data_IF_394833860810
#
_entry.id   IF_394833860810
#
_cell.length_a   1.000
_cell.length_b   1.000
_cell.length_c   1.000
_cell.angle_alpha   90.00
_cell.angle_beta   90.00
_cell.angle_gamma   90.00
#
_symmetry.space_group_name_H-M   'P 1'
#
loop_
_entity.id
_entity.type
_entity.pdbx_description
1 polymer ?
#
# COMPACT_ATOMS: atom_id res chain seq x y z
N UNK A 1 37.86 0.35 -13.52
CA UNK A 1 36.87 0.83 -14.10
C UNK A 1 36.21 1.10 -12.31
N UNK A 2 36.11 2.27 -11.74
CA UNK A 2 35.18 2.45 -10.65
C UNK A 2 33.83 2.08 -11.34
N UNK A 3 33.49 0.73 -10.51
CA UNK A 3 31.87 0.18 -10.39
C UNK A 3 31.15 1.57 -9.82
N UNK A 4 30.28 2.38 -10.23
CA UNK A 4 30.07 3.28 -9.82
C UNK A 4 28.25 2.74 -9.07
N UNK A 5 27.78 3.59 -8.24
CA UNK A 5 26.78 3.05 -7.58
C UNK A 5 25.71 3.51 -8.36
N UNK A 6 24.63 2.51 -8.80
CA UNK A 6 23.29 2.09 -9.46
C UNK A 6 22.41 3.26 -9.01
N UNK A 7 21.34 3.39 -10.02
CA UNK A 7 20.17 3.63 -9.69
C UNK A 7 18.97 2.64 -10.06
N UNK A 8 18.21 2.47 -9.50
CA UNK A 8 17.36 0.89 -9.91
C UNK A 8 15.97 0.78 -9.47
N UNK A 9 14.76 1.30 -10.23
CA UNK A 9 13.40 1.12 -10.19
C UNK A 9 13.31 -0.57 -10.27
N UNK A 10 11.81 -0.15 -9.65
CA UNK A 10 10.88 -1.58 -9.63
C UNK A 10 9.75 -1.46 -9.99
N UNK A 11 9.25 -2.23 -10.70
CA UNK A 11 7.66 -2.02 -11.40
C UNK A 11 7.35 -3.65 -11.50
N UNK A 12 6.40 -4.47 -10.20
CA UNK A 12 5.64 -5.62 -10.64
C UNK A 12 4.27 -5.15 -11.02
N UNK A 13 3.82 -5.62 -12.41
CA UNK A 13 2.47 -5.35 -12.45
C UNK A 13 1.32 -5.77 -12.02
N UNK A 14 1.50 -7.14 -11.64
CA UNK A 14 0.18 -7.38 -10.78
C UNK A 14 -0.77 -6.77 -9.68
N UNK A 15 0.27 -5.96 -9.05
CA UNK A 15 -0.79 -5.31 -8.30
C UNK A 15 -1.44 -4.48 -8.61
N UNK A 16 -0.75 -3.74 -10.25
CA UNK A 16 -1.70 -2.21 -10.84
C UNK A 16 -2.78 -3.53 -11.61
N UNK A 17 -2.96 -4.27 -11.69
CA UNK A 17 -3.87 -5.22 -12.55
C UNK A 17 -5.35 -5.53 -11.59
N UNK A 18 -4.33 -5.58 -10.23
CA UNK A 18 -5.36 -6.19 -9.01
C UNK A 18 -6.20 -4.59 -8.89
N UNK A 19 -5.48 -3.24 -9.03
CA UNK A 19 -5.50 -2.11 -8.49
C UNK A 19 -6.93 -1.73 -9.68
N UNK A 20 -6.63 -1.87 -10.92
CA UNK A 20 -7.77 -1.97 -11.84
C UNK A 20 -8.61 -2.57 -11.91
N UNK A 21 -8.70 -4.17 -11.56
CA UNK A 21 -9.71 -4.90 -11.36
C UNK A 21 -10.88 -4.10 -9.97
N UNK A 22 -10.57 -3.93 -9.38
CA UNK A 22 -11.16 -3.30 -7.77
C UNK A 22 -11.44 -1.62 -8.18
N UNK A 23 -11.32 -1.08 -9.55
CA UNK A 23 -11.49 0.31 -9.64
C UNK A 23 -11.07 1.41 -9.00
N UNK A 24 -9.67 1.12 -8.28
CA UNK A 24 -8.84 1.75 -7.50
C UNK A 24 -7.47 2.16 -8.53
N UNK A 25 -6.41 3.53 -7.88
CA UNK A 25 -5.70 4.05 -8.24
C UNK A 25 -4.05 3.58 -8.14
N UNK A 26 -3.81 2.89 -8.06
CA UNK A 26 -2.46 2.75 -7.42
C UNK A 26 -1.80 3.58 -6.58
N UNK A 27 -0.65 3.39 -5.50
CA UNK A 27 -0.03 4.90 -5.12
C UNK A 27 -0.78 5.39 -4.03
N UNK A 28 -2.33 5.71 -4.35
CA UNK A 28 -2.92 6.67 -3.45
C UNK A 28 -3.32 7.88 -4.57
N UNK A 29 -2.86 8.05 -6.11
CA UNK A 29 -2.84 8.69 -7.65
C UNK A 29 -4.18 9.46 -7.49
N UNK A 30 -4.41 10.59 -8.02
CA UNK A 30 -6.10 10.93 -8.11
C UNK A 30 -6.36 10.97 -9.75
N UNK A 31 -5.01 10.14 -10.18
CA UNK A 31 -5.55 9.22 -11.56
C UNK A 31 -4.40 8.28 -12.20
N UNK A 32 -4.73 7.50 -13.06
CA UNK A 32 -3.39 6.75 -13.89
C UNK A 32 -2.86 7.38 -14.74
N UNK A 33 -3.45 8.57 -15.23
CA UNK A 33 -2.14 9.73 -16.02
C UNK A 33 -0.75 10.02 -14.94
N UNK A 34 -1.52 11.34 -13.70
CA UNK A 34 -0.81 11.56 -12.68
C UNK A 34 0.40 9.79 -12.47
N UNK A 35 -0.30 9.12 -11.95
CA UNK A 35 0.71 7.79 -11.82
C UNK A 35 1.50 7.47 -12.75
N UNK A 36 1.34 7.54 -14.28
CA UNK A 36 2.10 7.08 -14.98
C UNK A 36 3.31 8.83 -15.16
N UNK A 37 2.73 9.63 -15.26
CA UNK A 37 3.78 11.21 -14.95
C UNK A 37 4.92 10.96 -14.02
N UNK A 38 4.12 10.46 -12.92
CA UNK A 38 5.29 10.40 -12.19
C UNK A 38 6.38 9.39 -12.15
N UNK A 39 6.23 8.09 -12.98
CA UNK A 39 6.89 7.27 -13.09
C UNK A 39 7.72 7.60 -14.47
N UNK A 40 7.21 8.73 -15.44
CA UNK A 40 7.74 9.68 -16.37
C UNK A 40 9.31 10.30 -15.73
N UNK A 41 8.86 11.33 -14.78
CA UNK A 41 9.72 12.28 -14.02
C UNK A 41 10.73 11.52 -13.57
N UNK A 42 9.90 10.54 -12.51
CA UNK A 42 11.11 9.73 -11.83
C UNK A 42 12.42 9.18 -12.64
N UNK A 43 12.08 8.28 -13.48
CA UNK A 43 13.22 7.96 -14.27
C UNK A 43 14.17 8.58 -15.40
N UNK A 44 13.19 9.97 -15.82
CA UNK A 44 13.90 10.87 -16.72
C UNK A 44 14.86 11.48 -15.55
N UNK A 45 14.47 12.25 -14.47
CA UNK A 45 14.94 12.93 -13.57
C UNK A 45 16.30 12.03 -12.84
N UNK A 46 16.04 10.64 -12.67
CA UNK A 46 17.32 10.10 -11.85
C UNK A 46 18.27 9.95 -13.07
N UNK A 47 17.85 9.43 -14.47
CA UNK A 47 18.99 9.49 -15.36
C UNK A 47 19.64 10.88 -15.65
N UNK A 48 19.08 11.95 -15.99
CA UNK A 48 20.05 13.38 -15.93
C UNK A 48 20.42 13.40 -14.80
N UNK A 49 20.41 13.47 -13.61
CA UNK A 49 20.91 13.20 -12.59
C UNK A 49 22.37 12.33 -12.12
N UNK A 50 21.65 11.33 -11.98
CA UNK A 50 22.74 10.54 -12.27
C UNK A 50 23.10 9.16 -12.82
N UNK A 51 22.74 9.56 -14.02
CA UNK A 51 23.50 8.91 -15.44
C UNK A 51 22.62 7.41 -15.67
N UNK A 52 23.40 6.31 -15.48
CA UNK A 52 23.10 5.36 -15.67
C UNK A 52 21.58 5.00 -14.58
N UNK A 53 20.72 4.20 -15.43
CA UNK A 53 19.44 3.62 -14.25
C UNK A 53 19.11 2.53 -14.45
N UNK A 54 18.60 1.32 -14.38
CA UNK A 54 18.01 0.31 -14.43
C UNK A 54 16.80 0.07 -13.99
N UNK A 55 16.18 -0.77 -14.51
CA UNK A 55 15.07 -1.48 -14.68
C UNK A 55 14.39 -3.21 -13.77
N UNK A 56 13.94 -3.30 -13.04
CA UNK A 56 13.20 -4.48 -12.30
C UNK A 56 12.18 -4.23 -12.44
N UNK A 57 11.28 -5.82 -13.79
CA UNK A 57 9.95 -5.76 -13.41
C UNK A 57 9.64 -7.13 -14.33
N UNK A 58 8.04 -7.36 -14.13
CA UNK A 58 7.97 -8.21 -15.07
C UNK A 58 7.85 -7.61 -16.48
N UNK A 59 7.45 -8.98 -17.24
CA UNK A 59 7.36 -8.64 -19.55
C UNK A 59 5.98 -7.63 -19.52
N UNK A 60 5.15 -7.09 -18.36
CA UNK A 60 3.89 -6.65 -18.29
C UNK A 60 4.06 -5.02 -18.29
N UNK A 61 5.63 -4.45 -16.84
CA UNK A 61 6.24 -3.89 -16.86
C UNK A 61 6.81 -3.06 -17.53
N UNK A 62 7.52 -3.77 -18.51
CA UNK A 62 8.86 -3.38 -19.38
C UNK A 62 8.15 -3.18 -20.63
N UNK A 63 6.82 -3.86 -21.20
CA UNK A 63 5.77 -3.27 -22.41
C UNK A 63 5.57 -1.65 -22.05
N UNK A 64 5.25 -1.68 -20.91
CA UNK A 64 4.29 -0.50 -20.16
C UNK A 64 5.26 1.03 -20.22
N UNK A 65 6.96 0.28 -19.64
CA UNK A 65 7.92 1.59 -19.17
C UNK A 65 8.44 1.75 -20.38
N UNK A 66 8.51 0.93 -21.15
CA UNK A 66 10.23 0.53 -22.44
C UNK A 66 9.07 0.85 -23.07
N UNK A 67 8.91 0.01 -23.87
CA UNK A 67 7.82 0.27 -25.31
C UNK A 67 7.21 1.09 -25.41
N UNK A 68 6.25 1.23 -24.39
CA UNK A 68 5.19 2.03 -24.91
C UNK A 68 5.40 3.75 -24.06
N UNK A 69 6.15 3.76 -23.10
CA UNK A 69 6.56 4.91 -22.67
C UNK A 69 8.01 5.30 -22.73
N UNK A 70 8.53 4.64 -23.83
CA UNK A 70 10.00 4.81 -23.91
C UNK A 70 11.44 5.73 -22.83
N UNK A 71 10.60 5.19 -21.18
CA UNK A 71 11.89 5.70 -20.56
C UNK A 71 13.36 5.05 -20.27
N UNK A 72 14.19 5.83 -20.02
CA UNK A 72 15.61 6.20 -20.27
C UNK A 72 16.25 4.72 -19.54
N UNK A 73 15.82 3.54 -19.52
CA UNK A 73 16.42 2.47 -18.87
C UNK A 73 17.69 1.42 -19.60
N UNK A 74 18.85 1.95 -19.20
CA UNK A 74 20.28 1.13 -19.46
C UNK A 74 19.69 -0.27 -19.52
N UNK A 75 19.43 -0.84 -18.59
CA UNK A 75 18.91 -2.60 -18.39
C UNK A 75 17.64 -2.29 -17.88
N UNK A 76 17.29 -3.77 -18.23
CA UNK A 76 16.00 -4.16 -18.45
C UNK A 76 16.01 -5.48 -17.59
N UNK A 77 15.73 -5.92 -16.30
CA UNK A 77 15.34 -7.66 -16.17
C UNK A 77 14.35 -7.50 -15.64
N UNK A 78 14.14 -8.78 -16.32
CA UNK A 78 12.64 -9.32 -16.11
C UNK A 78 12.38 -10.63 -14.98
N UNK A 79 13.05 -10.33 -13.82
CA UNK A 79 13.16 -11.05 -13.13
C UNK A 79 11.31 -11.20 -12.15
N UNK A 80 10.79 -9.90 -12.00
CA UNK A 80 9.33 -10.34 -11.80
C UNK A 80 8.78 -11.15 -12.36
N UNK A 81 9.03 -11.89 -13.17
CA UNK A 81 7.78 -12.75 -14.16
C UNK A 81 8.14 -14.00 -13.71
N UNK A 82 9.47 -14.64 -12.32
CA UNK A 82 9.30 -15.65 -11.46
C UNK A 82 8.83 -15.61 -10.92
N UNK A 83 7.94 -14.72 -10.07
CA UNK A 83 7.55 -14.51 -9.09
C UNK A 83 6.50 -15.38 -8.87
N UNK A 84 6.47 -16.57 -8.07
CA UNK A 84 5.17 -17.57 -7.80
C UNK A 84 3.72 -17.02 -7.99
N UNK A 85 2.84 -17.63 -8.69
CA UNK A 85 1.75 -17.40 -9.27
C UNK A 85 0.52 -17.72 -7.78
N UNK A 86 1.32 -18.14 -6.92
CA UNK A 86 0.77 -18.40 -5.53
C UNK A 86 0.92 -16.93 -4.23
N UNK A 87 1.66 -16.16 -4.57
CA UNK A 87 2.37 -15.30 -4.19
C UNK A 87 1.20 -13.96 -4.83
N UNK A 88 0.38 -12.99 -3.25
CA UNK A 88 -0.65 -12.34 -3.89
C UNK A 88 -0.71 -10.87 -4.44
N UNK A 89 -0.80 -10.68 -5.05
CA UNK A 89 -0.88 -8.89 -6.09
C UNK A 89 -1.00 -8.02 -4.90
N UNK A 90 -1.73 -8.24 -3.66
CA UNK A 90 -1.98 -7.27 -2.77
C UNK A 90 -0.34 -7.18 -1.91
N UNK A 91 0.41 -7.79 -2.02
CA UNK A 91 1.64 -7.84 -1.37
C UNK A 91 2.69 -6.87 -2.92
N UNK A 92 2.64 -5.73 -2.61
CA UNK A 92 3.08 -5.12 -3.55
C UNK A 92 4.31 -4.83 -3.64
N UNK A 93 5.15 -4.58 -2.18
CA UNK A 93 6.30 -4.16 -1.46
C UNK A 93 7.23 -5.69 -1.75
N UNK A 94 6.86 -6.57 -2.31
CA UNK A 94 7.80 -7.91 -2.61
C UNK A 94 7.99 -7.74 -3.86
N UNK A 95 7.60 -7.32 -4.62
CA UNK A 95 8.17 -6.96 -6.17
C UNK A 95 8.91 -5.85 -6.01
N UNK A 96 9.79 -4.84 -5.39
CA UNK A 96 10.76 -3.97 -4.57
C UNK A 96 11.86 -5.03 -3.78
N UNK A 97 11.20 -5.99 -2.93
CA UNK A 97 12.34 -6.66 -2.30
C UNK A 97 13.09 -7.83 -2.70
N UNK A 98 12.43 -8.38 -3.84
CA UNK A 98 13.05 -9.12 -5.22
C UNK A 98 13.81 -8.31 -5.87
N UNK A 99 14.00 -6.90 -6.51
CA UNK A 99 14.50 -6.34 -7.06
C UNK A 99 16.00 -5.60 -6.34
N UNK A 100 15.79 -5.55 -5.29
CA UNK A 100 17.08 -5.73 -3.87
C UNK A 100 17.74 -6.97 -3.92
N UNK A 101 17.14 -7.95 -3.82
CA UNK A 101 17.31 -9.53 -3.92
C UNK A 101 18.24 -9.72 -5.34
N UNK A 102 18.17 -9.15 -6.58
CA UNK A 102 18.61 -9.45 -7.55
C UNK A 102 20.50 -8.11 -7.75
N UNK A 103 20.23 -7.65 -6.72
CA UNK A 103 21.42 -6.58 -6.98
C UNK A 103 22.26 -7.42 -6.68
N UNK A 104 23.19 -7.53 -7.71
CA UNK A 104 25.31 -7.91 -7.72
C UNK A 104 26.27 -6.83 -7.26
N UNK A 105 25.48 -5.67 -7.03
CA UNK A 105 26.79 -4.58 -6.89
C UNK A 105 26.08 -2.96 -5.97
N UNK A 106 26.79 -2.77 -5.50
CA UNK A 106 26.55 -1.31 -4.78
C UNK A 106 25.22 -0.74 -5.14
N UNK A 107 24.00 -0.38 -5.44
CA UNK A 107 22.50 -0.03 -5.78
C UNK A 107 22.11 1.41 -4.71
N UNK A 108 21.46 2.06 -4.97
CA UNK A 108 19.79 2.27 -4.62
C UNK A 108 18.71 2.35 -5.67
N UNK A 109 18.12 2.01 -5.00
CA UNK A 109 16.50 2.05 -5.37
C UNK A 109 15.77 3.08 -4.71
N UNK A 110 15.07 3.90 -6.12
CA UNK A 110 14.26 4.89 -5.38
C UNK A 110 12.36 4.56 -6.01
N UNK A 111 11.75 4.91 -5.22
CA UNK A 111 10.46 4.69 -5.81
C UNK A 111 10.07 5.81 -6.81
N UNK A 112 8.74 5.18 -7.35
CA UNK A 112 8.05 5.85 -8.81
C UNK A 112 7.44 7.36 -8.70
N UNK A 113 7.64 7.65 -7.27
CA UNK A 113 6.90 9.17 -7.10
C UNK A 113 8.45 9.89 -6.05
N UNK A 114 9.56 9.12 -6.34
CA UNK A 114 11.16 10.07 -5.88
C UNK A 114 11.93 10.80 -7.10
N UNK A 115 11.49 11.96 -6.93
CA UNK A 115 12.71 13.02 -7.77
C UNK A 115 13.86 13.37 -7.47
N UNK A 116 14.49 13.02 -8.21
CA UNK A 116 16.01 13.42 -7.82
C UNK A 116 16.90 14.82 -8.74
N UNK A 117 16.79 15.81 -8.90
CA UNK A 117 16.95 17.63 -9.25
C UNK A 117 18.30 17.37 -9.14
N UNK A 118 19.05 17.00 -8.38
CA UNK A 118 19.93 17.42 -8.21
C UNK A 118 20.77 15.36 -8.07
N UNK A 119 22.36 15.74 -8.87
CA UNK A 119 23.39 14.13 -8.23
C UNK A 119 23.41 14.05 -6.61
N UNK A 120 23.08 12.61 -6.13
CA UNK A 120 22.93 12.52 -5.08
C UNK A 120 24.34 12.68 -3.91
N UNK A 121 24.61 12.90 -2.83
CA UNK A 121 25.73 13.54 -1.93
C UNK A 121 27.16 12.04 -1.93
N UNK A 122 28.06 12.60 -2.22
CA UNK A 122 28.62 11.32 -2.03
C UNK A 122 28.53 10.19 -0.99
N UNK A 123 28.48 11.07 0.34
CA UNK A 123 28.85 10.31 1.74
C UNK A 123 27.07 9.30 1.34
N UNK A 124 25.95 9.35 0.74
CA UNK A 124 25.11 8.89 0.33
C UNK A 124 25.16 7.52 -0.61
N UNK A 125 26.03 7.94 -1.66
CA UNK A 125 26.85 7.04 -2.89
C UNK A 125 27.46 5.91 -1.98
N UNK A 126 27.99 6.18 -1.01
CA UNK A 126 29.00 5.55 -0.26
C UNK A 126 28.77 4.65 1.04
N UNK A 127 27.45 5.29 1.74
CA UNK A 127 26.68 4.48 3.17
C UNK A 127 26.54 3.11 2.65
N UNK A 128 26.79 2.29 4.17
CA UNK A 128 26.52 0.81 3.77
C UNK A 128 25.42 0.66 3.66
N UNK A 129 24.08 0.51 4.29
CA UNK A 129 22.85 0.92 4.33
C UNK A 129 22.54 2.23 4.48
N UNK A 130 21.63 2.96 3.44
CA UNK A 130 20.63 3.88 3.39
C UNK A 130 19.17 4.17 3.10
N UNK A 131 18.48 4.53 3.87
CA UNK A 131 16.71 5.29 3.36
C UNK A 131 16.91 6.43 3.60
N UNK A 132 15.41 6.86 3.17
CA UNK A 132 15.08 8.42 3.47
C UNK A 132 15.65 8.96 4.41
N UNK A 133 14.60 8.25 5.49
CA UNK A 133 15.02 8.44 6.74
C UNK A 133 14.16 7.44 7.85
N UNK A 134 14.43 8.07 9.12
CA UNK A 134 13.49 6.77 10.14
C UNK A 134 11.78 7.29 9.79
N UNK A 135 10.85 6.66 9.95
CA UNK A 135 9.60 6.66 9.82
C UNK A 135 9.14 7.23 11.02
N UNK A 136 8.73 8.72 10.75
CA UNK A 136 8.11 9.75 11.93
C UNK A 136 6.55 9.51 12.21
N UNK A 137 6.84 8.47 12.55
CA UNK A 137 5.18 8.50 13.21
C UNK A 137 4.86 9.68 14.51
N UNK A 138 4.27 10.69 14.58
CA UNK A 138 4.26 11.78 15.40
C UNK A 138 3.49 10.48 16.59
N UNK A 139 2.68 10.01 16.49
CA UNK A 139 1.65 9.02 17.56
C UNK A 139 1.93 7.74 17.64
N UNK A 140 2.78 7.13 19.02
CA UNK A 140 2.93 5.67 19.37
C UNK A 140 1.05 4.79 18.23
N UNK A 141 0.14 5.69 18.90
CA UNK A 141 -0.97 4.82 18.22
C UNK A 141 -1.24 4.71 16.63
N UNK A 142 -0.54 5.40 15.86
CA UNK A 142 -0.28 5.78 14.18
C UNK A 142 0.65 4.32 14.34
N UNK A 143 1.71 3.92 14.82
CA UNK A 143 2.56 2.87 14.56
C UNK A 143 2.57 1.75 14.72
N UNK A 144 1.71 1.22 15.97
CA UNK A 144 0.79 0.62 16.30
C UNK A 144 -0.25 -0.28 15.17
N UNK A 145 -1.04 0.78 14.78
CA UNK A 145 -1.66 0.33 13.70
C UNK A 145 -0.92 0.18 12.17
N UNK A 146 0.12 0.40 12.24
CA UNK A 146 0.55 0.83 10.62
C UNK A 146 1.92 -0.61 10.88
N UNK A 147 2.53 -0.91 11.89
CA UNK A 147 3.66 -1.53 11.89
C UNK A 147 2.89 -3.02 12.60
N UNK A 148 3.22 -2.54 14.17
CA UNK A 148 2.93 -3.66 14.96
C UNK A 148 1.50 -4.64 15.13
N UNK A 149 0.31 -4.03 14.70
CA UNK A 149 -0.74 -4.80 14.37
C UNK A 149 -0.87 -6.11 13.35
N UNK A 150 -0.36 -5.36 11.88
CA UNK A 150 0.20 -6.06 10.86
C UNK A 150 1.22 -7.25 11.18
N UNK A 151 2.16 -6.81 11.98
CA UNK A 151 2.78 -7.45 12.42
C UNK A 151 2.98 -8.48 13.16
N UNK A 152 2.01 -8.71 14.10
CA UNK A 152 1.79 -9.22 15.30
C UNK A 152 0.40 -10.24 14.33
N UNK A 153 -0.68 -9.80 13.40
CA UNK A 153 -1.34 -10.61 12.75
C UNK A 153 -0.60 -11.72 12.13
N UNK A 154 0.66 -11.20 11.32
CA UNK A 154 1.97 -12.17 10.76
C UNK A 154 2.08 -13.54 11.31
N UNK A 155 2.58 -12.66 12.79
CA UNK A 155 3.34 -13.87 13.85
C UNK A 155 2.13 -14.92 13.87
N UNK A 156 1.00 -14.39 14.10
CA UNK A 156 -0.06 -14.94 14.70
C UNK A 156 -0.33 -16.10 13.24
N UNK A 157 -0.16 -15.92 12.07
CA UNK A 157 -1.12 -16.59 11.35
C UNK A 157 0.60 -17.30 10.02
N UNK A 158 1.18 -17.24 10.23
CA UNK A 158 2.48 -17.21 9.54
C UNK A 158 3.32 -18.01 10.65
N UNK A 159 3.84 -19.62 10.04
CA UNK A 159 4.82 -20.06 11.23
C UNK A 159 5.83 -19.81 10.72
N UNK A 160 6.39 -19.41 9.55
CA UNK A 160 7.53 -18.96 8.90
C UNK A 160 7.45 -17.08 9.07
N UNK A 161 8.15 -16.39 9.79
CA UNK A 161 7.99 -14.77 10.09
C UNK A 161 9.82 -14.87 10.21
N UNK A 162 10.40 -13.48 9.92
CA UNK A 162 11.78 -12.89 9.89
C UNK A 162 12.21 -12.80 11.41
N UNK A 163 13.15 -13.42 11.39
CA UNK A 163 13.53 -14.10 13.00
C UNK A 163 14.04 -12.90 13.62
N UNK A 164 14.52 -11.22 12.96
CA UNK A 164 14.87 -10.66 12.84
C UNK A 164 13.60 -9.60 14.11
N UNK A 165 12.22 -10.02 13.84
CA UNK A 165 11.33 -8.78 14.36
C UNK A 165 11.22 -9.55 15.85
N UNK A 166 11.59 -10.25 16.46
CA UNK A 166 11.39 -10.67 17.78
C UNK A 166 12.23 -9.62 18.69
N UNK A 167 12.92 -9.29 18.35
CA UNK A 167 14.25 -8.78 19.10
C UNK A 167 14.45 -6.80 19.20
N UNK A 168 13.51 -6.88 18.17
CA UNK A 168 13.43 -5.25 17.52
C UNK A 168 12.28 -4.72 17.03
N UNK A 169 10.98 -5.63 18.36
CA UNK A 169 9.61 -5.39 17.58
C UNK A 169 9.10 -4.41 18.99
N UNK A 170 10.05 -4.18 20.02
CA UNK A 170 9.59 -2.76 20.58
C UNK A 170 10.24 -1.66 20.80
N UNK A 171 11.00 -1.75 19.86
CA UNK A 171 11.98 -0.84 19.37
C UNK A 171 10.94 0.74 18.50
N UNK A 172 9.88 0.10 18.00
CA UNK A 172 9.35 0.92 17.28
C UNK A 172 9.61 1.95 16.33
N UNK A 173 10.55 1.04 15.18
CA UNK A 173 11.27 1.62 14.58
C UNK A 173 10.86 1.56 13.14
N UNK A 174 10.82 1.71 11.93
CA UNK A 174 10.79 1.62 10.74
C UNK A 174 11.61 2.75 9.65
N UNK A 175 12.12 1.95 8.58
CA UNK A 175 12.52 3.40 7.37
C UNK A 175 11.31 3.79 6.37
N UNK A 176 11.92 4.83 6.46
CA UNK A 176 10.93 5.36 4.80
C UNK A 176 12.06 4.70 3.56
N UNK A 177 11.44 4.02 2.93
CA UNK A 177 12.47 3.80 1.23
C UNK A 177 12.07 4.22 0.22
N UNK A 178 12.06 5.42 0.37
CA UNK A 178 11.38 5.89 -0.86
C UNK A 178 12.64 6.03 -1.66
N UNK A 179 13.32 6.02 -0.63
CA UNK A 179 15.04 5.80 -1.55
C UNK A 179 15.58 4.41 -0.25
N UNK A 180 16.44 3.43 -1.03
CA UNK A 180 16.69 2.60 -0.01
C UNK A 180 17.86 1.33 -1.06
N UNK A 181 19.13 1.52 -0.11
CA UNK A 181 20.23 0.22 -1.01
C UNK A 181 21.71 1.05 -0.08
N UNK A 182 22.50 0.65 -0.84
CA UNK A 182 23.87 1.13 -0.43
C UNK A 182 24.74 -0.34 -0.77
N UNK A 183 25.89 0.03 0.15
CA UNK A 183 26.92 -0.84 -0.15
C UNK A 183 27.51 -2.33 0.32
N UNK A 184 26.52 -2.59 1.54
CA UNK A 184 26.45 -3.55 2.39
C UNK A 184 25.65 -4.58 1.95
N UNK A 185 25.73 -5.28 0.59
CA UNK A 185 24.87 -6.29 0.13
C UNK A 185 24.79 -7.10 1.00
N UNK A 186 25.57 -7.85 1.72
CA UNK A 186 25.25 -8.84 3.27
C UNK A 186 23.97 -8.47 3.67
N UNK A 187 23.83 -7.75 4.55
CA UNK A 187 22.66 -6.69 4.89
C UNK A 187 21.53 -6.82 4.12
N UNK A 188 21.84 -6.00 2.97
CA UNK A 188 20.44 -6.15 2.15
C UNK A 188 20.00 -7.40 1.74
N UNK A 189 20.84 -8.45 1.53
CA UNK A 189 20.66 -9.68 0.87
C UNK A 189 19.76 -10.59 2.25
N UNK A 190 20.58 -10.87 3.56
CA UNK A 190 20.12 -11.08 4.99
C UNK A 190 18.56 -10.63 5.15
N UNK A 191 18.44 -9.31 4.56
CA UNK A 191 16.82 -8.83 4.66
C UNK A 191 15.71 -9.07 3.47
N UNK A 192 16.52 -9.34 2.20
CA UNK A 192 15.80 -9.92 1.25
C UNK A 192 15.19 -11.54 1.65
N UNK A 193 16.44 -12.12 1.88
CA UNK A 193 15.94 -13.66 2.48
C UNK A 193 15.20 -13.57 3.56
N UNK A 194 14.74 -13.27 4.07
CA UNK A 194 13.87 -13.20 5.96
C UNK A 194 12.47 -13.17 4.81
N UNK A 195 12.28 -12.01 4.23
CA UNK A 195 11.24 -11.77 3.54
C UNK A 195 10.64 -13.02 2.53
N UNK A 196 11.36 -13.27 1.73
CA UNK A 196 11.52 -14.68 1.17
C UNK A 196 10.92 -15.25 1.86
N UNK A 197 11.47 -15.81 2.88
CA UNK A 197 11.38 -17.09 3.54
C UNK A 197 9.49 -16.66 3.44
N UNK A 198 9.27 -16.03 4.72
CA UNK A 198 8.00 -15.60 4.63
C UNK A 198 6.79 -15.18 4.05
N UNK A 199 7.46 -15.25 2.62
CA UNK A 199 6.28 -15.27 1.25
C UNK A 199 6.26 -16.62 0.84
N UNK A 200 7.60 -16.90 0.45
CA UNK A 200 7.38 -18.03 -0.49
C UNK A 200 7.34 -19.67 0.56
N UNK A 201 7.54 -19.48 1.88
CA UNK A 201 8.13 -20.65 2.84
C UNK A 201 6.58 -21.72 2.69
N UNK A 202 6.10 -22.43 1.97
CA UNK A 202 5.59 -23.46 1.98
C UNK A 202 4.04 -23.81 3.51
N UNK A 203 5.06 -24.19 4.14
CA UNK A 203 4.35 -23.60 5.93
C UNK A 203 3.04 -22.27 5.96
N UNK A 204 3.95 -21.66 5.64
CA UNK A 204 2.92 -20.03 5.42
C UNK A 204 1.65 -20.18 4.40
N UNK A 205 1.61 -20.99 3.76
CA UNK A 205 0.41 -21.22 2.36
C UNK A 205 -0.86 -20.82 2.97
N UNK A 206 -1.08 -21.69 4.27
CA UNK A 206 -2.74 -21.90 4.95
C UNK A 206 -2.73 -20.52 5.13
N UNK A 207 -1.22 -19.63 6.05
CA UNK A 207 -1.54 -18.26 6.85
C UNK A 207 -2.27 -17.35 5.73
N UNK A 208 -1.33 -17.22 4.69
CA UNK A 208 -1.59 -16.47 3.42
C UNK A 208 -2.97 -16.83 3.16
N UNK A 209 -3.77 -17.63 3.43
CA UNK A 209 -4.85 -17.52 2.45
C UNK A 209 -6.22 -17.74 3.56
N UNK A 210 -5.86 -17.69 4.82
CA UNK A 210 -6.48 -16.91 6.05
C UNK A 210 -6.63 -15.14 5.73
N UNK A 211 -5.07 -14.79 6.05
CA UNK A 211 -5.04 -13.65 5.72
C UNK A 211 -6.18 -13.23 4.40
N UNK A 212 -5.92 -13.33 3.63
CA UNK A 212 -6.94 -12.99 2.19
C UNK A 212 -8.20 -13.36 2.87
N UNK A 213 -8.70 -14.64 3.43
CA UNK A 213 -9.66 -14.53 4.09
C UNK A 213 -10.44 -13.75 5.23
N UNK A 214 -9.90 -12.99 5.89
CA UNK A 214 -10.29 -12.35 7.14
C UNK A 214 -11.08 -10.65 6.49
N UNK A 215 -10.98 -10.52 5.41
CA UNK A 215 -11.61 -9.51 4.76
C UNK A 215 -10.40 -7.44 4.73
N UNK A 216 -9.32 -8.21 5.53
CA UNK A 216 -8.28 -7.33 5.81
C UNK A 216 -7.53 -7.15 4.22
N UNK A 217 -8.57 -6.64 3.34
CA UNK A 217 -7.78 -5.89 2.24
C UNK A 217 -6.89 -4.42 2.32
N UNK A 218 -6.81 -4.20 3.67
CA UNK A 218 -5.43 -3.53 3.94
C UNK A 218 -4.04 -4.21 4.31
N UNK A 219 -3.78 -5.48 3.22
CA UNK A 219 -2.37 -5.49 3.44
C UNK A 219 -1.28 -4.18 2.67
N UNK A 220 -2.20 -3.41 2.14
CA UNK A 220 -1.75 -2.25 2.07
C UNK A 220 -0.62 -1.68 3.34
N UNK A 221 -0.98 -1.58 4.92
CA UNK A 221 0.14 -1.53 6.02
C UNK A 221 1.21 -2.71 6.22
N UNK A 222 0.72 -3.97 5.88
CA UNK A 222 1.50 -4.93 6.03
C UNK A 222 2.33 -5.17 4.89
N UNK A 223 2.61 -4.09 3.51
CA UNK A 223 3.59 -4.39 3.24
C UNK A 223 4.40 -3.04 3.60
N UNK A 224 4.33 -2.40 4.58
CA UNK A 224 5.02 -1.72 5.22
C UNK A 224 5.93 -2.27 5.91
N UNK A 225 5.67 -3.50 6.79
CA UNK A 225 6.11 -4.19 8.16
C UNK A 225 7.19 -5.08 6.81
N UNK A 226 6.86 -5.46 5.62
CA UNK A 226 7.24 -6.31 4.70
C UNK A 226 8.36 -5.87 4.20
N UNK A 227 8.23 -4.90 3.90
CA UNK A 227 9.36 -3.78 3.14
C UNK A 227 10.33 -3.13 4.28
N UNK A 228 9.56 -2.26 4.81
CA UNK A 228 10.32 -1.03 5.72
C UNK A 228 11.01 -1.46 7.05
N UNK A 229 10.15 -2.37 7.81
CA UNK A 229 10.03 -2.64 9.21
C UNK A 229 11.09 -4.10 8.83
N UNK A 230 11.00 -4.63 8.42
CA UNK A 230 11.94 -5.71 8.20
C UNK A 230 13.28 -5.17 7.60
N UNK A 231 13.28 -4.48 6.86
CA UNK A 231 14.80 -3.93 6.65
C UNK A 231 15.13 -3.31 7.74
N UNK A 232 14.61 -2.37 8.53
CA UNK A 232 15.01 -2.16 9.66
C UNK A 232 15.90 -3.03 10.68
N UNK A 233 15.28 -4.07 11.09
CA UNK A 233 14.86 -5.36 12.33
C UNK A 233 15.89 -6.06 11.66
N UNK A 234 16.68 -6.20 10.17
CA UNK A 234 17.85 -7.03 9.78
C UNK A 234 19.00 -6.49 9.93
N UNK A 235 18.89 -4.94 9.70
CA UNK A 235 20.11 -3.83 9.89
C UNK A 235 20.64 -3.95 11.11
N UNK A 236 19.53 -3.99 12.00
CA UNK A 236 20.08 -4.14 13.16
C UNK A 236 20.73 -4.85 13.77
N UNK A 237 19.82 -6.41 13.42
CA UNK A 237 20.49 -7.89 14.31
C UNK A 237 21.52 -8.04 13.53
N UNK A 238 22.08 -7.43 12.57
CA UNK A 238 23.12 -7.66 12.03
C UNK A 238 24.45 -6.88 12.33
N UNK A 239 23.55 -5.55 12.86
CA UNK A 239 25.01 -4.48 13.94
C UNK A 239 25.36 -3.48 12.53
N UNK A 240 24.92 -3.29 11.56
CA UNK A 240 24.83 -2.74 10.45
C UNK A 240 24.52 -1.29 10.44
N UNK A 241 25.20 -0.26 10.11
CA UNK A 241 25.40 1.55 10.33
C UNK A 241 24.12 2.08 9.23
N UNK A 242 22.90 2.54 9.68
CA UNK A 242 21.95 2.58 8.96
C UNK A 242 21.98 4.17 8.73
N UNK A 243 21.92 4.77 7.47
CA UNK A 243 22.42 5.84 6.90
C UNK A 243 21.00 6.89 6.59
N UNK A 244 20.61 7.55 6.64
CA UNK A 244 19.24 7.98 6.14
C UNK A 244 19.82 9.54 5.59
N UNK A 245 18.66 9.57 4.58
CA UNK A 245 18.83 11.64 3.72
C UNK A 245 19.01 12.53 4.61
N UNK A 246 17.79 12.36 5.08
CA UNK A 246 17.09 13.29 6.96
C UNK A 246 17.33 12.23 7.96
N UNK A 247 18.02 12.75 8.71
CA UNK A 247 18.34 12.64 10.09
C UNK A 247 16.92 13.23 10.54
N UNK A 248 16.22 12.08 11.53
CA UNK A 248 15.11 12.53 12.77
C UNK A 248 14.53 13.75 11.95
N UNK A 249 14.00 13.79 11.21
CA UNK A 249 13.80 15.75 10.89
C UNK A 249 12.30 15.81 11.23
N UNK A 250 12.00 16.89 11.93
CA UNK A 250 10.60 17.46 12.16
C UNK A 250 10.16 17.42 10.67
N UNK A 251 8.90 16.45 10.98
CA UNK A 251 8.11 16.80 9.63
C UNK A 251 8.05 17.83 8.42
N UNK A 252 7.72 19.40 9.35
CA UNK A 252 7.89 20.52 8.90
C UNK A 252 9.16 20.53 8.26
N UNK A 253 10.28 20.52 8.37
CA UNK A 253 11.32 20.67 7.87
C UNK A 253 12.34 19.84 6.98
N UNK A 254 11.48 18.38 7.20
CA UNK A 254 11.80 17.61 5.91
C UNK A 254 11.77 18.20 4.46
N UNK A 255 10.57 19.42 4.48
CA UNK A 255 10.96 19.70 2.80
C UNK A 255 11.72 21.02 2.53
N UNK A 256 12.19 20.86 3.61
CA UNK A 256 13.55 22.20 3.56
C UNK A 256 14.59 21.59 3.17
N UNK A 257 14.82 20.24 4.17
CA UNK A 257 15.81 19.29 3.86
C UNK A 257 16.43 18.53 2.64
N UNK A 258 15.05 18.68 2.30
CA UNK A 258 14.96 17.59 0.74
C UNK A 258 15.20 18.61 -0.38
N UNK A 259 15.17 19.89 -0.54
CA UNK A 259 15.11 20.68 -1.48
C UNK A 259 16.86 21.40 -1.29
N UNK A 260 17.41 21.21 -0.52
CA UNK A 260 18.80 21.57 -0.63
C UNK A 260 19.65 20.15 -1.29
N UNK A 261 19.15 19.30 -1.01
CA UNK A 261 19.89 17.98 -1.64
C UNK A 261 19.17 17.63 -3.29
N UNK A 262 18.33 18.42 -3.50
CA UNK A 262 17.33 18.91 -4.75
C UNK A 262 16.89 16.79 -4.77
N UNK A 263 15.70 16.81 -3.58
CA UNK A 263 15.10 15.41 -3.39
C UNK A 263 13.59 15.68 -3.44
N UNK A 264 12.42 15.34 -3.95
CA UNK A 264 11.34 15.23 -3.80
C UNK A 264 10.83 13.58 -3.64
N UNK A 265 9.81 13.74 -2.33
CA UNK A 265 9.09 12.31 -2.28
C UNK A 265 8.06 12.63 -2.07
N UNK A 266 6.80 12.60 -3.35
CA UNK A 266 5.47 12.39 -3.45
C UNK A 266 4.89 11.85 -2.46
N UNK A 267 4.36 12.22 -0.83
CA UNK A 267 4.43 11.19 0.37
C UNK A 267 2.54 11.23 -0.17
N UNK A 268 1.72 10.07 0.60
CA UNK A 268 0.58 9.76 0.30
C UNK A 268 -0.78 10.79 0.67
N UNK A 269 -0.32 11.85 1.67
CA UNK A 269 -0.97 12.73 2.26
C UNK A 269 -1.41 13.26 0.86
N UNK A 270 0.10 14.42 0.14
CA UNK A 270 -0.14 14.97 -0.76
C UNK A 270 -0.67 14.27 -2.09
N UNK A 271 -1.31 13.18 -2.19
CA UNK A 271 -1.16 12.67 -3.32
C UNK A 271 -2.93 12.50 -3.28
N UNK A 272 -3.57 12.22 -1.81
CA UNK A 272 -5.05 12.30 -1.84
C UNK A 272 -5.77 13.62 -1.49
N UNK A 273 -5.02 14.59 -0.79
CA UNK A 273 -5.73 15.49 -1.35
C UNK A 273 -5.79 16.71 -2.31
N UNK A 274 -5.68 16.03 -2.97
CA UNK A 274 -5.40 16.59 -4.90
C UNK A 274 -5.22 17.96 -4.76
N UNK A 275 -3.98 17.92 -4.72
CA UNK A 275 -2.87 19.31 -4.76
C UNK A 275 -3.30 19.58 -6.17
N UNK A 276 -4.05 20.22 -6.58
CA UNK A 276 -4.53 20.46 -8.41
C UNK A 276 -3.03 21.63 -8.80
N UNK A 277 -2.47 22.37 -8.03
CA UNK A 277 -1.23 22.74 -8.94
C UNK A 277 -0.19 21.95 -8.98
N UNK A 278 0.04 20.92 -7.70
CA UNK A 278 1.22 20.39 -7.99
C UNK A 278 0.88 19.34 -9.42
N UNK A 279 0.01 18.92 -9.61
CA UNK A 279 -0.63 18.02 -10.83
C UNK A 279 -0.46 18.86 -11.74
N UNK A 280 -0.66 19.69 -11.48
CA UNK A 280 -0.64 20.60 -12.90
C UNK A 280 1.07 20.87 -13.51
N UNK A 281 1.90 20.97 -12.14
CA UNK A 281 3.01 21.28 -12.21
C UNK A 281 3.89 19.65 -12.73
N UNK A 282 3.47 18.63 -12.48
CA UNK A 282 3.76 17.72 -12.87
C UNK A 282 3.80 16.94 -14.56
N UNK A 283 2.31 17.37 -14.95
CA UNK A 283 1.75 17.12 -15.84
C UNK A 283 2.95 18.27 -16.83
N UNK A 284 2.73 19.41 -16.58
CA UNK A 284 3.74 20.23 -17.62
C UNK A 284 5.00 20.15 -17.88
N UNK A 285 5.97 19.47 -16.25
CA UNK A 285 6.99 19.30 -16.53
C UNK A 285 7.24 17.92 -17.29
N UNK A 286 6.23 16.68 -17.28
CA UNK A 286 6.56 15.55 -18.10
C UNK A 286 6.10 15.73 -19.51
N UNK A 287 5.52 16.91 -19.56
CA UNK A 287 5.34 17.37 -21.60
C UNK A 287 6.60 18.45 -22.15
N UNK A 288 7.65 18.79 -20.82
CA UNK A 288 8.94 19.37 -21.08
C UNK A 288 10.01 18.29 -21.13
N UNK A 289 9.88 17.23 -21.00
CA UNK A 289 10.80 16.42 -20.51
C UNK A 289 10.72 15.10 -21.49
N UNK A 290 9.51 14.91 -22.00
CA UNK A 290 9.42 13.86 -22.78
C UNK A 290 7.76 14.33 -23.87
N UNK A 291 7.63 14.90 -24.56
CA UNK A 291 6.28 15.25 -25.69
C UNK A 291 5.48 14.14 -25.59
N UNK A 292 7.09 12.59 -26.64
CA UNK A 292 6.19 11.56 -26.93
C UNK A 292 5.36 11.00 -25.43
N UNK A 293 5.95 10.98 -24.89
CA UNK A 293 5.46 10.07 -23.39
C UNK A 293 4.15 10.49 -22.74
N UNK A 294 3.99 12.27 -22.79
CA UNK A 294 3.04 12.80 -22.61
C UNK A 294 1.85 12.22 -22.98
N UNK A 295 2.38 12.50 -24.73
CA UNK A 295 1.17 12.17 -25.96
C UNK A 295 0.31 11.01 -25.41
N UNK A 296 1.33 10.02 -25.59
CA UNK A 296 0.64 8.46 -25.15
C UNK A 296 0.21 8.09 -24.15
N UNK A 297 0.54 8.84 -22.89
CA UNK A 297 -0.43 9.23 -21.40
C UNK A 297 -1.73 9.60 -21.97
N UNK A 298 -2.02 11.22 -22.80
CA UNK A 298 -2.86 11.32 -23.01
C UNK A 298 -3.93 10.55 -23.46
N UNK A 299 -3.88 9.72 -24.54
CA UNK A 299 -4.27 8.92 -25.53
C UNK A 299 -4.79 7.51 -24.73
N UNK A 300 -4.54 7.23 -23.83
CA UNK A 300 -4.30 5.85 -22.56
C UNK A 300 -3.41 5.11 -23.40
N UNK A 301 -2.70 4.45 -22.87
CA UNK A 301 -1.99 3.61 -22.96
C UNK A 301 -1.65 2.66 -21.63
N UNK A 302 -1.18 1.54 -22.01
CA UNK A 302 -0.91 0.63 -20.15
C UNK A 302 -2.31 -0.24 -20.18
N UNK A 303 -2.41 -0.34 -19.01
CA UNK A 303 -3.76 -1.37 -18.62
C UNK A 303 -5.09 -1.08 -18.23
N UNK A 304 -5.09 0.18 -18.75
CA UNK A 304 -6.88 0.62 -18.68
C UNK A 304 -6.76 0.75 -20.34
N UNK A 305 -6.21 -0.02 -21.25
CA UNK A 305 -7.04 -0.14 -22.70
C UNK A 305 -8.03 -1.19 -22.69
N UNK A 306 -9.03 -1.14 -22.43
CA UNK A 306 -10.08 -1.60 -22.04
C UNK A 306 -11.47 -0.95 -20.78
N UNK A 307 -11.12 0.23 -20.09
CA UNK A 307 -11.83 0.55 -19.30
C UNK A 307 -12.15 2.01 -19.24
N UNK A 308 -11.88 2.34 -20.56
CA UNK A 308 -12.69 3.62 -20.77
C UNK A 308 -12.49 4.32 -22.07
N UNK A 309 -13.22 3.63 -23.09
CA UNK A 309 -14.08 4.26 -24.25
C UNK A 309 -15.08 5.24 -23.90
N UNK A 310 -14.57 6.60 -24.53
CA UNK A 310 -15.55 7.66 -24.92
C UNK A 310 -16.79 7.06 -25.94
N UNK A 311 -17.67 6.07 -25.83
CA UNK A 311 -18.12 5.86 -26.99
C UNK A 311 -19.29 7.05 -27.35
N UNK A 312 -18.20 7.76 -28.27
CA UNK A 312 -19.24 8.86 -29.25
C UNK A 312 -20.35 8.41 -30.02
N UNK A 313 -21.61 7.70 -28.93
CA UNK A 313 -22.07 7.20 -29.88
C UNK A 313 -23.78 8.56 -30.29
N UNK A 314 -23.95 9.12 -31.31
CA UNK A 314 -25.08 9.93 -31.92
C UNK A 314 -26.28 9.05 -31.37
N UNK A 315 -27.24 9.63 -31.16
CA UNK A 315 -28.23 9.31 -30.95
C UNK A 315 -29.19 9.31 -32.15
N UNK A 316 -30.40 8.73 -32.53
CA UNK A 316 -31.41 9.20 -31.96
C UNK A 316 -32.33 7.59 -31.46
N UNK A 317 -33.53 7.18 -31.20
CA UNK A 317 -34.90 7.88 -31.28
C UNK A 317 -35.58 7.06 -29.97
N UNK A 318 -36.48 7.77 -29.44
CA UNK A 318 -37.47 7.65 -28.34
C UNK A 318 -37.94 6.09 -28.39
N UNK A 319 -38.51 5.28 -26.92
CA UNK A 319 -39.85 4.97 -26.56
C UNK A 319 -39.88 5.17 -25.36
N UNK A 320 -40.99 5.54 -25.02
CA UNK A 320 -41.27 5.79 -23.17
C UNK A 320 -42.03 4.18 -23.11
N UNK A 321 -42.12 3.93 -21.30
CA UNK A 321 -42.79 3.30 -20.91
C UNK A 321 -42.97 4.21 -19.52
N UNK A 322 -43.81 4.22 -18.66
CA UNK A 322 -43.72 4.63 -17.63
C UNK A 322 -43.98 3.33 -16.37
N UNK A 323 -43.56 3.89 -15.11
CA UNK A 323 -44.12 3.79 -13.91
C UNK A 323 -42.72 3.55 -13.15
N UNK A 324 -42.48 4.09 -11.67
CA UNK A 324 -43.36 4.32 -11.18
C UNK A 324 -42.90 5.41 -9.86
N UNK A 325 -43.73 6.08 -9.25
CA UNK A 325 -43.43 6.72 -7.94
C UNK A 325 -43.45 5.81 -7.11
N UNK A 326 -42.59 6.40 -6.16
CA UNK A 326 -42.76 6.72 -4.57
C UNK A 326 -41.34 7.58 -4.05
N UNK A 327 -41.99 8.65 -3.87
CA UNK A 327 -40.56 9.80 -2.95
C UNK A 327 -40.79 8.80 -1.08
N UNK A 328 -39.67 9.04 -0.69
CA UNK A 328 -38.59 9.29 0.39
C UNK A 328 -39.33 7.97 1.31
N UNK A 329 -38.18 6.90 1.75
CA UNK A 329 -39.08 6.19 2.41
C UNK A 329 -37.54 6.16 3.51
N UNK A 330 -37.59 6.60 4.96
CA UNK A 330 -36.50 7.02 6.27
C UNK A 330 -35.45 5.59 5.96
N UNK A 331 -34.60 6.52 6.44
CA UNK A 331 -33.25 5.07 6.86
C UNK A 331 -33.99 3.56 7.31
N UNK A 332 -34.58 3.92 8.20
CA UNK A 332 -35.32 2.90 9.60
C UNK A 332 -36.46 2.10 8.87
N UNK A 333 -37.54 2.11 7.47
CA UNK A 333 -37.62 1.64 6.65
C UNK A 333 -36.82 0.53 5.74
N UNK A 334 -35.90 0.64 5.41
CA UNK A 334 -35.13 -0.04 4.29
C UNK A 334 -34.02 -0.94 4.81
N UNK A 335 -34.11 -0.68 6.30
CA UNK A 335 -33.47 -2.36 7.18
C UNK A 335 -34.71 -3.07 7.33
N UNK A 336 -36.17 -2.80 7.99
CA UNK A 336 -37.14 -3.10 7.83
C UNK A 336 -37.32 -4.83 6.63
N UNK A 337 -37.30 -3.64 5.68
CA UNK A 337 -37.64 -4.23 4.03
C UNK A 337 -36.49 -5.33 4.33
N UNK A 338 -35.41 -4.85 4.12
CA UNK A 338 -34.28 -5.90 4.17
C UNK A 338 -34.52 -6.94 5.02
N UNK A 339 -35.13 -7.02 6.16
CA UNK A 339 -35.40 -7.76 7.39
C UNK A 339 -36.01 -8.96 7.31
N UNK A 340 -37.01 -8.96 6.15
CA UNK A 340 -38.33 -9.92 5.88
C UNK A 340 -37.41 -10.88 4.52
N UNK A 341 -36.35 -10.50 3.69
CA UNK A 341 -36.27 -11.15 2.88
C UNK A 341 -35.39 -12.20 3.01
N UNK A 342 -34.49 -11.96 4.01
CA UNK A 342 -33.31 -13.32 4.75
C UNK A 342 -31.63 -13.24 3.17
N UNK A 343 -32.14 -12.31 2.52
CA UNK A 343 -30.63 -11.87 2.18
C UNK A 343 -29.63 -11.37 2.76
N UNK A 344 -28.48 -12.18 2.83
CA UNK A 344 -27.11 -11.57 3.73
C UNK A 344 -27.16 -11.54 5.40
N UNK A 345 -28.03 -12.77 5.29
CA UNK A 345 -27.81 -13.27 7.17
C UNK A 345 -27.17 -14.14 7.30
N UNK A 346 -26.31 -14.06 8.18
CA UNK A 346 -25.58 -14.87 9.01
C UNK A 346 -26.35 -16.19 9.89
N UNK A 347 -25.75 -17.57 9.26
CA UNK A 347 -26.06 -18.33 9.92
C UNK A 347 -26.39 -18.90 11.19
N UNK A 348 -27.28 -19.57 12.20
CA UNK A 348 -27.19 -19.21 13.41
C UNK A 348 -25.81 -19.57 14.12
N UNK A 349 -24.97 -20.80 13.57
CA UNK A 349 -23.65 -20.86 13.84
C UNK A 349 -22.79 -19.69 13.96
N UNK A 350 -22.51 -18.76 13.08
CA UNK A 350 -22.09 -18.10 12.33
C UNK A 350 -22.74 -16.56 13.82
N UNK A 351 -23.74 -16.26 13.58
CA UNK A 351 -23.85 -15.64 14.84
C UNK A 351 -23.87 -15.73 16.49
N UNK A 352 -23.81 -17.29 16.46
CA UNK A 352 -23.17 -17.45 17.67
C UNK A 352 -21.72 -17.28 18.30
N UNK A 353 -20.92 -17.10 17.01
CA UNK A 353 -19.09 -17.34 16.52
C UNK A 353 -19.02 -15.44 16.92
N UNK A 354 -20.22 -15.00 16.39
CA UNK A 354 -20.08 -13.75 16.20
C UNK A 354 -19.93 -13.21 17.32
N UNK A 355 -21.43 -13.54 18.26
CA UNK A 355 -21.85 -13.31 20.06
C UNK A 355 -20.60 -13.55 21.29
N UNK A 356 -19.93 -14.83 20.77
CA UNK A 356 -19.20 -15.38 21.93
C UNK A 356 -17.55 -14.34 21.50
N UNK A 357 -17.41 -14.20 20.52
CA UNK A 357 -16.55 -12.66 20.38
C UNK A 357 -16.39 -11.56 20.89
N UNK A 358 -17.88 -11.30 21.25
CA UNK A 358 -18.50 -9.89 21.87
C UNK A 358 -18.46 -10.20 23.34
N UNK A 359 -18.72 -11.49 23.68
CA UNK A 359 -18.55 -11.98 25.13
C UNK A 359 -17.71 -12.03 25.56
N UNK A 360 -16.49 -12.47 25.02
CA UNK A 360 -14.81 -12.62 25.43
C UNK A 360 -14.03 -11.87 24.69
N UNK A 361 -14.66 -10.16 24.29
CA UNK A 361 -14.11 -9.04 23.92
C UNK A 361 -12.58 -8.38 23.94
N UNK A 362 -11.73 -8.83 23.26
CA UNK A 362 -10.19 -8.30 23.71
C UNK A 362 -9.86 -7.15 24.18
N UNK A 363 -10.59 -6.45 23.90
CA UNK A 363 -10.40 -5.01 24.51
C UNK A 363 -11.20 -4.67 25.22
N UNK A 364 -12.16 -5.37 26.28
CA UNK A 364 -13.18 -5.44 27.44
C UNK A 364 -14.37 -4.35 26.98
N UNK A 365 -14.48 -4.06 25.52
CA UNK A 365 -15.57 -2.96 24.99
C UNK A 365 -16.74 -3.73 25.29
N UNK A 366 -17.32 -4.89 25.56
CA UNK A 366 -18.13 -5.54 25.91
C UNK A 366 -19.12 -4.56 27.19
N UNK A 367 -20.63 -4.26 26.65
CA UNK A 367 -20.67 -3.91 27.87
C UNK A 367 -22.04 -5.00 28.43
N UNK A 368 -22.26 -4.74 29.52
CA UNK A 368 -23.19 -5.96 30.13
C UNK A 368 -24.60 -5.10 30.75
N UNK A 369 -25.51 -5.63 30.71
CA UNK A 369 -26.83 -5.45 31.58
C UNK A 369 -27.35 -6.76 31.98
N UNK A 370 -27.59 -6.70 33.19
CA UNK A 370 -28.14 -7.74 34.64
C UNK A 370 -27.29 -9.05 33.88
N UNK A 371 -26.12 -9.15 34.00
CA UNK A 371 -25.86 -10.48 33.86
C UNK A 371 -25.11 -10.95 32.36
N UNK A 372 -26.11 -10.16 31.56
CA UNK A 372 -26.06 -10.34 30.09
C UNK A 372 -25.18 -9.66 29.07
N UNK A 373 -24.61 -10.01 28.03
CA UNK A 373 -23.79 -8.96 27.30
C UNK A 373 -25.12 -8.05 26.35
N UNK A 374 -24.61 -7.01 26.50
CA UNK A 374 -26.10 -6.08 26.50
C UNK A 374 -25.60 -5.08 24.78
N UNK A 375 -24.29 -4.79 24.60
CA UNK A 375 -23.68 -4.04 23.83
C UNK A 375 -22.38 -3.75 23.54
N UNK A 376 -22.00 -3.12 22.78
CA UNK A 376 -20.28 -2.55 22.81
C UNK A 376 -20.52 -1.23 23.18
N UNK A 377 -19.16 -0.51 23.44
CA UNK A 377 -19.11 0.75 23.78
C UNK A 377 -19.24 1.48 22.53
N UNK A 378 -18.87 1.77 21.39
CA UNK A 378 -18.59 2.67 20.74
C UNK A 378 -20.39 2.59 20.04
N UNK A 379 -20.89 1.25 20.23
CA UNK A 379 -22.53 1.27 19.61
C UNK A 379 -23.16 2.20 20.40
N UNK A 380 -23.05 1.81 21.58
CA UNK A 380 -23.83 2.65 22.92
C UNK A 380 -23.60 4.21 22.29
N UNK A 381 -22.23 4.34 22.29
CA UNK A 381 -22.19 6.11 22.20
C UNK A 381 -22.86 6.64 20.89
N UNK A 382 -22.38 5.75 19.72
CA UNK A 382 -23.08 6.47 18.91
C UNK A 382 -24.86 6.84 18.82
N UNK A 383 -25.26 5.57 19.47
CA UNK A 383 -26.74 5.76 19.44
C UNK A 383 -26.91 6.61 20.44
N UNK A 384 -26.17 7.07 21.42
CA UNK A 384 -26.42 7.84 22.94
C UNK A 384 -26.24 9.52 21.58
N UNK A 385 -25.28 9.67 20.98
CA UNK A 385 -24.95 11.14 20.13
C UNK A 385 -26.59 11.26 19.46
N UNK A 386 -26.95 9.93 19.05
CA UNK A 386 -28.62 10.25 18.35
C UNK A 386 -29.63 10.75 19.10
N UNK A 387 -29.52 10.35 20.34
CA UNK A 387 -30.71 10.63 21.51
C UNK A 387 -31.57 9.38 21.48
N UNK A 388 -30.78 8.09 20.79
CA UNK A 388 -31.96 6.88 21.06
C UNK A 388 -31.26 5.68 22.07
N UNK A 389 -32.07 5.19 22.60
CA UNK A 389 -31.43 4.38 23.33
C UNK A 389 -31.60 2.91 22.92
N UNK A 390 -30.78 2.19 22.97
CA UNK A 390 -30.97 0.91 22.61
C UNK A 390 -31.43 -0.07 23.25
N UNK A 391 -32.15 -1.43 22.97
CA UNK A 391 -32.41 -2.68 23.35
C UNK A 391 -31.77 -3.65 23.53
N UNK A 392 -31.06 -5.16 24.22
CA UNK A 392 -29.72 -5.51 23.77
C UNK A 392 -29.96 -6.29 22.59
N UNK A 393 -31.06 -6.73 21.96
CA UNK A 393 -31.24 -6.87 20.66
C UNK A 393 -30.88 -6.24 19.54
N UNK A 394 -30.20 -5.22 19.84
CA UNK A 394 -29.58 -4.46 18.52
C UNK A 394 -28.43 -5.21 18.19
N UNK A 395 -27.49 -5.92 19.26
CA UNK A 395 -26.13 -6.43 19.00
C UNK A 395 -26.61 -7.70 18.20
N UNK A 396 -27.47 -8.75 18.92
CA UNK A 396 -27.95 -9.45 18.82
C UNK A 396 -28.25 -9.48 16.49
N UNK A 397 -29.07 -8.26 16.64
CA UNK A 397 -29.37 -7.98 15.06
C UNK A 397 -28.28 -7.81 14.20
N UNK A 398 -27.61 -7.05 14.78
CA UNK A 398 -26.12 -6.59 13.88
C UNK A 398 -25.26 -7.88 13.43
N UNK A 399 -24.80 -8.92 14.73
CA UNK A 399 -24.41 -10.33 14.57
C UNK A 399 -24.73 -11.37 13.21
N UNK A 400 -26.90 -10.79 12.93
CA UNK A 400 -27.33 -11.45 12.06
C UNK A 400 -26.70 -10.89 10.55
N UNK A 401 -26.31 -9.41 10.55
CA UNK A 401 -26.42 -8.85 9.30
C UNK A 401 -24.96 -9.15 8.80
N UNK A 402 -24.32 -9.77 7.44
CA UNK A 402 -23.15 -10.44 6.93
C UNK A 402 -22.67 -8.38 6.90
N UNK A 403 -23.05 -7.38 6.47
CA UNK A 403 -22.72 -5.94 5.94
C UNK A 403 -22.19 -5.27 7.30
N UNK A 404 -23.10 -5.82 8.42
CA UNK A 404 -22.45 -5.07 9.50
C UNK A 404 -21.44 -5.95 10.41
N UNK A 405 -20.08 -4.59 10.41
CA UNK A 405 -18.80 -5.00 11.00
C UNK A 405 -18.89 -4.80 12.80
N UNK A 406 -17.59 -5.13 13.13
CA UNK A 406 -17.55 -4.41 14.49
C UNK A 406 -16.55 -3.30 14.43
N UNK A 407 -17.10 -2.36 15.61
CA UNK A 407 -16.24 -1.10 15.27
C UNK A 407 -15.10 -1.24 15.11
N UNK A 408 -14.58 -2.36 15.88
CA UNK A 408 -12.85 -2.99 16.72
C UNK A 408 -12.65 -4.11 15.40
N UNK A 409 -13.04 -4.56 14.61
CA UNK A 409 -12.83 -5.70 14.08
C UNK A 409 -12.85 -7.05 14.41
N UNK A 410 -13.39 -7.43 15.30
CA UNK A 410 -12.98 -9.01 16.08
C UNK A 410 -14.35 -9.92 15.06
N UNK A 411 -15.23 -9.46 14.38
CA UNK A 411 -16.25 -10.54 13.78
C UNK A 411 -16.47 -10.50 12.54
#
# INVERSE_FOLDING_TARGET
MRSGLRIVHSLWSKPLELCVKRKRISGDWPSWKHYWYSWVLSAWQAHETQGRIDLVTDMKGAEILVEQLGLPYRSVSLALDELPEYVSPALWAYGKVLAYAQQRSSFLHIDSDVYLWKQLPEWCRNAPVIAQSFEATPQYLAFEDIYNRPRRTFCNLLEKVPPSWQPYAEENKSLNMGIFGGRDLGTIQAYCQQVREMVEHKANRLGWQALAATGLNNIGWSNMVVEQQTAYCVARQRGANIHTLFDEVDPSKLSEAAKVIGYTHVMGSKKKSVDHEFMQRLEKRVKEISSDAYDRIQEGFGLTRGCGGTKTTRKPSTIRKSTNVVKHVSHAGASVAKTSLGINRASKEQVTKRLAVCEKCPGDHAVWKNGKLYTCGPMLESMKKEGKGTCGCVLNLKARDMAEECPFGWW
#
